data_IF_966957813819
#
_entry.id   IF_966957813819
#
_cell.length_a   1.000
_cell.length_b   1.000
_cell.length_c   1.000
_cell.angle_alpha   90.00
_cell.angle_beta   90.00
_cell.angle_gamma   90.00
#
_symmetry.space_group_name_H-M   'P 1'
#
loop_
_entity.id
_entity.type
_entity.pdbx_description
1 polymer ?
#
# COMPACT_ATOMS: atom_id res chain seq x y z
N UNK A 1 20.78 -2.91 -1.53
CA UNK A 1 19.37 -3.07 -1.49
C UNK A 1 18.47 -3.71 -2.04
N UNK A 2 18.17 -4.75 -1.88
CA UNK A 2 17.35 -5.55 -3.49
C UNK A 2 16.25 -4.74 -3.58
N UNK A 3 15.72 -4.15 -4.79
CA UNK A 3 14.61 -3.49 -4.88
C UNK A 3 13.09 -4.61 -5.11
N UNK A 4 13.82 -5.86 -5.35
CA UNK A 4 13.02 -6.79 -5.47
C UNK A 4 12.33 -7.38 -4.01
N UNK A 5 13.16 -7.38 -3.71
CA UNK A 5 13.02 -7.95 -1.98
C UNK A 5 11.63 -7.01 -1.12
N UNK A 6 12.48 -5.45 -1.69
CA UNK A 6 11.98 -4.41 -1.01
C UNK A 6 9.90 -4.49 -1.67
N UNK A 7 9.66 -4.59 -2.91
CA UNK A 7 8.60 -4.86 -3.36
C UNK A 7 7.89 -6.12 -2.86
N UNK A 8 8.26 -6.98 -2.15
CA UNK A 8 7.78 -8.07 -2.09
C UNK A 8 7.22 -7.53 -0.38
N UNK A 9 8.23 -6.84 0.11
CA UNK A 9 7.86 -6.56 1.89
C UNK A 9 7.07 -5.22 1.53
N UNK A 10 7.16 -4.64 0.34
CA UNK A 10 5.47 -3.79 0.40
C UNK A 10 4.17 -4.39 -0.09
N UNK A 11 4.48 -5.08 -0.44
CA UNK A 11 3.09 -6.28 -1.00
C UNK A 11 2.56 -6.65 0.23
N UNK A 12 3.78 -7.17 1.38
CA UNK A 12 3.17 -7.59 2.79
C UNK A 12 2.58 -6.79 3.25
N UNK A 13 3.34 -5.55 3.69
CA UNK A 13 2.53 -4.71 4.45
C UNK A 13 1.26 -4.09 3.42
N UNK A 14 1.00 -3.83 2.30
CA UNK A 14 0.37 -3.94 1.87
C UNK A 14 -1.09 -4.83 1.99
N UNK A 15 -0.44 -6.12 2.33
CA UNK A 15 -1.93 -6.97 2.20
C UNK A 15 -2.78 -6.84 3.98
N UNK A 16 -1.30 -6.49 5.58
CA UNK A 16 -1.56 -6.62 6.18
C UNK A 16 -1.95 -4.90 7.07
N UNK A 17 -1.93 -3.57 6.00
CA UNK A 17 -2.50 -2.66 6.66
C UNK A 17 -3.98 -2.83 6.09
N UNK A 18 -4.41 -3.55 4.70
CA UNK A 18 -6.17 -3.86 4.53
C UNK A 18 -6.22 -4.48 5.05
N UNK A 19 -6.16 -5.72 5.53
CA UNK A 19 -6.82 -6.36 6.71
C UNK A 19 -6.80 -5.82 7.72
N UNK A 20 -6.10 -4.90 8.45
CA UNK A 20 -6.39 -4.56 9.66
C UNK A 20 -7.27 -3.49 9.65
N UNK A 21 -6.54 -2.59 8.35
CA UNK A 21 -8.09 -1.67 8.56
C UNK A 21 -9.80 -1.74 8.22
N UNK A 22 -9.82 -3.10 7.33
CA UNK A 22 -10.85 -3.64 6.62
C UNK A 22 -11.56 -4.17 8.16
N UNK A 23 -10.73 -4.77 9.16
CA UNK A 23 -11.57 -5.54 10.55
C UNK A 23 -11.42 -4.52 11.05
N UNK A 24 -11.17 -3.19 11.18
CA UNK A 24 -11.27 -2.13 12.39
C UNK A 24 -12.62 -1.53 11.41
N UNK A 25 -12.91 -1.54 10.41
CA UNK A 25 -13.94 -0.98 10.20
C UNK A 25 -15.11 -1.36 9.61
N UNK A 26 -14.98 -3.02 10.16
CA UNK A 26 -16.09 -4.00 10.25
C UNK A 26 -16.39 -3.94 11.76
N UNK A 27 -15.93 -3.69 12.65
CA UNK A 27 -16.07 -3.49 14.17
C UNK A 27 -16.22 -2.13 14.39
N UNK A 28 -16.41 -1.33 13.39
CA UNK A 28 -16.88 0.43 14.22
C UNK A 28 -18.64 -0.17 13.07
N UNK A 29 -18.32 -0.54 11.91
CA UNK A 29 -19.69 -0.96 11.38
C UNK A 29 -20.59 -1.16 12.45
N UNK A 30 -20.17 -2.42 13.12
CA UNK A 30 -21.09 -3.35 14.24
C UNK A 30 -21.46 -2.41 15.25
N UNK A 31 -20.62 -1.77 16.01
CA UNK A 31 -20.89 -1.23 17.06
C UNK A 31 -21.62 0.09 17.02
N UNK A 32 -21.76 0.43 15.50
CA UNK A 32 -22.65 1.75 14.99
C UNK A 32 -24.09 1.96 15.39
N UNK A 33 -24.79 0.26 15.97
CA UNK A 33 -26.04 0.02 16.00
C UNK A 33 -26.31 0.58 17.63
N UNK A 34 -24.71 0.51 18.10
CA UNK A 34 -25.32 1.20 19.64
C UNK A 34 -24.86 2.53 20.00
N UNK A 35 -24.71 3.31 18.98
CA UNK A 35 -24.85 4.92 18.96
C UNK A 35 -26.11 5.69 18.97
N UNK A 36 -26.37 6.64 19.99
CA UNK A 36 -27.53 7.12 19.92
C UNK A 36 -27.10 8.63 20.49
N UNK A 37 -27.89 9.77 19.65
CA UNK A 37 -28.09 11.14 19.53
C UNK A 37 -26.97 12.25 18.77
N UNK A 38 -26.67 13.26 19.26
CA UNK A 38 -25.60 13.95 18.68
C UNK A 38 -24.18 13.38 18.46
N UNK A 39 -23.45 12.62 19.35
CA UNK A 39 -22.32 11.78 19.10
C UNK A 39 -22.52 10.67 17.95
N UNK A 40 -23.36 10.02 18.05
CA UNK A 40 -23.52 9.29 17.00
C UNK A 40 -23.47 9.56 15.66
N UNK A 41 -23.81 10.78 15.34
CA UNK A 41 -23.48 11.65 14.40
C UNK A 41 -22.40 12.40 13.53
N UNK A 42 -21.40 12.56 15.01
CA UNK A 42 -19.93 13.04 14.70
C UNK A 42 -19.36 11.96 14.77
N UNK A 43 -19.70 10.49 15.05
CA UNK A 43 -18.69 9.51 14.83
C UNK A 43 -18.81 9.17 13.72
N UNK A 44 -20.02 8.89 13.03
CA UNK A 44 -20.24 8.15 11.84
C UNK A 44 -19.61 9.13 11.05
N UNK A 45 -19.53 10.67 10.83
CA UNK A 45 -18.44 11.89 10.16
C UNK A 45 -17.38 11.25 10.16
N UNK A 46 -16.92 11.16 11.68
CA UNK A 46 -15.69 10.60 11.67
C UNK A 46 -15.17 9.09 10.96
N UNK A 47 -16.36 8.42 11.46
CA UNK A 47 -15.93 7.06 10.50
C UNK A 47 -15.68 6.65 9.04
N UNK A 48 -16.64 7.92 8.52
CA UNK A 48 -16.09 8.49 6.92
C UNK A 48 -14.72 8.78 6.59
N UNK A 49 -14.26 9.68 7.30
CA UNK A 49 -13.18 10.20 7.53
C UNK A 49 -11.90 9.01 7.76
N UNK A 50 -12.18 8.15 8.39
CA UNK A 50 -11.44 7.05 8.24
C UNK A 50 -11.14 5.81 7.31
N UNK A 51 -12.79 5.95 7.08
CA UNK A 51 -12.88 4.90 5.81
C UNK A 51 -11.92 5.72 4.18
N UNK A 52 -12.28 7.02 3.77
CA UNK A 52 -11.08 7.83 3.51
C UNK A 52 -9.56 7.89 3.20
N UNK A 53 -9.57 7.85 4.73
CA UNK A 53 -7.71 7.45 5.23
C UNK A 53 -7.70 6.10 5.09
N UNK A 54 -7.83 5.16 4.98
CA UNK A 54 -7.95 4.28 4.93
C UNK A 54 -7.57 3.42 3.15
N UNK A 55 -8.36 4.34 2.61
CA UNK A 55 -8.27 3.97 0.85
C UNK A 55 -7.33 5.00 0.39
N UNK A 56 -6.92 5.51 1.09
CA UNK A 56 -5.82 6.23 0.79
C UNK A 56 -4.06 5.70 0.76
N UNK A 57 -4.42 5.51 2.01
CA UNK A 57 -2.80 4.75 2.68
C UNK A 57 -2.95 3.04 1.94
N UNK A 58 -3.94 2.73 1.76
CA UNK A 58 -3.80 1.47 1.00
C UNK A 58 -3.21 1.32 -0.56
N UNK A 59 -3.95 2.45 -0.87
CA UNK A 59 -3.92 2.99 -2.31
C UNK A 59 -1.86 3.45 -2.60
N UNK A 60 -1.51 4.39 -1.65
CA UNK A 60 -0.60 4.59 -1.10
C UNK A 60 0.96 3.45 -1.54
N UNK A 61 0.70 2.63 -0.53
CA UNK A 61 1.25 1.40 -0.74
C UNK A 61 1.66 0.29 -1.35
N UNK A 62 0.46 0.35 -2.23
CA UNK A 62 0.49 -0.42 -3.67
C UNK A 62 1.16 0.27 -4.75
N UNK A 63 1.00 1.85 -4.59
CA UNK A 63 1.57 2.33 -5.46
C UNK A 63 3.47 2.74 -5.33
N UNK A 64 3.47 2.60 -4.34
CA UNK A 64 4.87 2.53 -4.07
C UNK A 64 5.67 0.95 -4.34
N UNK A 65 4.78 0.25 -3.47
CA UNK A 65 5.03 -1.24 -4.28
C UNK A 65 5.65 -1.45 -5.71
N UNK A 66 4.39 -0.83 -6.93
CA UNK A 66 4.63 -0.88 -8.16
C UNK A 66 6.03 -0.28 -8.50
N UNK A 67 6.24 1.19 -7.70
CA UNK A 67 7.55 1.76 -8.48
C UNK A 67 8.23 0.81 -8.06
N UNK A 68 8.72 0.20 -6.82
CA UNK A 68 10.06 -0.40 -6.29
C UNK A 68 10.04 -1.57 -7.89
N UNK A 69 8.94 -2.06 -8.33
CA UNK A 69 9.06 -3.23 -9.31
C UNK A 69 9.76 -2.42 -10.23
N UNK A 70 8.59 -1.66 -10.94
CA UNK A 70 9.28 -0.46 -12.21
C UNK A 70 10.84 0.05 -11.79
N UNK A 71 11.46 0.55 -10.57
CA UNK A 71 12.69 0.46 -10.47
C UNK A 71 13.57 -0.61 -10.60
N UNK A 72 13.38 -1.72 -9.93
CA UNK A 72 14.33 -2.70 -9.99
C UNK A 72 14.24 -3.30 -11.52
N UNK A 73 13.71 -3.71 -12.12
CA UNK A 73 13.33 -3.83 -14.03
C UNK A 73 14.53 -2.93 -14.54
N UNK A 74 13.97 -1.62 -13.96
CA UNK A 74 14.87 -0.71 -14.85
C UNK A 74 16.44 -0.96 -14.97
N UNK A 75 16.77 -1.51 -12.98
CA UNK A 75 17.94 -1.58 -13.09
C UNK A 75 18.67 -2.67 -14.05
N UNK A 76 17.87 -3.95 -13.59
CA UNK A 76 18.21 -4.83 -14.79
C UNK A 76 18.53 -4.80 -15.89
N UNK A 77 17.66 -4.11 -16.71
CA UNK A 77 17.96 -3.53 -18.07
C UNK A 77 19.44 -3.16 -18.09
N UNK A 78 19.20 -1.53 -17.20
CA UNK A 78 20.14 -0.86 -17.67
C UNK A 78 21.88 -1.84 -17.05
N UNK A 79 22.08 -3.04 -16.28
CA UNK A 79 23.16 -3.77 -16.11
C UNK A 79 23.59 -4.85 -17.43
N UNK A 80 22.18 -5.24 -17.55
CA UNK A 80 22.35 -6.15 -19.07
C UNK A 80 22.97 -5.04 -20.58
N UNK A 81 21.99 -3.82 -20.29
CA UNK A 81 22.76 -2.98 -21.96
C UNK A 81 23.93 -2.62 -21.26
N UNK A 82 24.43 -2.41 -19.84
CA UNK A 82 26.01 -2.08 -19.80
C UNK A 82 26.95 -3.42 -20.38
N UNK A 83 26.67 -4.57 -19.61
CA UNK A 83 27.34 -6.06 -20.09
C UNK A 83 27.65 -6.16 -21.49
N UNK A 84 26.55 -5.76 -22.09
CA UNK A 84 26.44 -6.35 -23.87
C UNK A 84 27.64 -5.44 -24.23
N UNK A 85 27.43 -3.62 -23.88
CA UNK A 85 28.67 -2.81 -24.72
C UNK A 85 29.83 -3.49 -24.29
N UNK A 86 30.19 -3.63 -23.40
CA UNK A 86 31.48 -3.91 -22.50
C UNK A 86 32.18 -5.31 -23.11
N UNK A 87 31.32 -6.51 -23.34
CA UNK A 87 31.33 -7.48 -23.96
C UNK A 87 31.98 -7.04 -25.84
N UNK A 88 30.99 -6.11 -26.18
CA UNK A 88 31.61 -5.68 -27.48
C UNK A 88 33.00 -4.90 -27.68
N UNK A 89 33.61 -4.34 -26.24
CA UNK A 89 34.82 -4.06 -27.02
C UNK A 89 35.49 -4.56 -26.68
N UNK A 90 35.55 -6.06 -26.09
CA UNK A 90 36.68 -7.05 -26.13
C UNK A 90 37.27 -7.80 -27.33
#
# INVERSE_FOLDING_TARGET
MDLHMSSAHMDMHHAELLAAHTAANESIEEAQAGWVGASAAALQAKFAEWQEATTTLTRDVAAHGAAFRDAADGYVAKDSESAEKLDEQI
#
